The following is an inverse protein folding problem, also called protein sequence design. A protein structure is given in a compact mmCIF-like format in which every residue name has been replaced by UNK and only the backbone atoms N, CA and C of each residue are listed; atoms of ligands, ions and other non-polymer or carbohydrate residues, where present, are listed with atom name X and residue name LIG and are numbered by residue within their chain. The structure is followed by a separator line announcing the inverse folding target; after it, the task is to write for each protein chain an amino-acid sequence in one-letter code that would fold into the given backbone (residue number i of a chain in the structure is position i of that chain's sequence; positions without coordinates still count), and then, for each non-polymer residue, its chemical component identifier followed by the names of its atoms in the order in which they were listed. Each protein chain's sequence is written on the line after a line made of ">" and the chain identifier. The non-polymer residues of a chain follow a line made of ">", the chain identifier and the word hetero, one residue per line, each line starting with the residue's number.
data_IF_002702708207
#
_entry.id   IF_002702708207
#
_cell.length_a   1.000
_cell.length_b   1.000
_cell.length_c   1.000
_cell.angle_alpha   90.00
_cell.angle_beta   90.00
_cell.angle_gamma   90.00
#
_symmetry.space_group_name_H-M   'P 1'
#
loop_
_entity.id
_entity.type
_entity.pdbx_description
1 polymer ?
#
# COMPACT_ATOMS: atom_id res chain seq x y z
N UNK A 1 77.82 -38.66 -53.22
CA UNK A 1 77.06 -39.54 -52.42
C UNK A 1 76.04 -38.38 -52.35
N UNK A 2 74.47 -38.78 -51.84
CA UNK A 2 73.62 -37.62 -53.05
C UNK A 2 73.11 -36.71 -52.00
N UNK A 3 72.86 -35.11 -52.64
CA UNK A 3 72.60 -34.05 -51.91
C UNK A 3 71.04 -34.56 -52.10
N UNK A 4 70.22 -35.21 -51.43
CA UNK A 4 68.83 -35.11 -51.50
C UNK A 4 68.12 -34.45 -50.87
N UNK A 5 68.39 -33.82 -50.16
CA UNK A 5 67.46 -32.58 -48.83
C UNK A 5 67.14 -31.14 -49.67
N UNK A 6 67.94 -31.06 -50.99
CA UNK A 6 66.81 -29.70 -51.80
C UNK A 6 65.19 -30.22 -52.25
N UNK A 7 65.40 -31.20 -52.54
CA UNK A 7 63.39 -31.78 -53.09
C UNK A 7 62.70 -31.33 -51.62
N UNK A 8 63.24 -31.84 -50.78
CA UNK A 8 62.35 -31.64 -49.73
C UNK A 8 61.83 -30.74 -48.39
N UNK A 9 62.64 -29.41 -49.55
CA UNK A 9 62.50 -27.60 -48.87
C UNK A 9 61.18 -27.15 -49.83
N UNK A 10 60.79 -27.51 -50.77
CA UNK A 10 59.06 -26.82 -51.01
C UNK A 10 58.15 -27.64 -50.15
N UNK A 11 58.26 -28.64 -49.61
CA UNK A 11 57.54 -29.76 -49.19
C UNK A 11 57.43 -29.33 -47.70
N UNK A 12 58.48 -28.62 -46.72
CA UNK A 12 58.69 -28.37 -45.64
C UNK A 12 58.22 -26.54 -46.02
N UNK A 13 58.15 -26.19 -46.85
CA UNK A 13 57.35 -24.62 -46.61
C UNK A 13 55.95 -24.83 -47.06
N UNK A 14 55.47 -25.33 -47.95
CA UNK A 14 53.98 -26.00 -47.97
C UNK A 14 53.47 -26.15 -46.66
N UNK A 15 54.19 -27.03 -45.82
CA UNK A 15 53.31 -27.39 -44.29
C UNK A 15 53.78 -26.56 -43.36
N UNK A 16 54.87 -25.42 -43.36
CA UNK A 16 54.94 -24.16 -42.73
C UNK A 16 53.54 -23.15 -43.31
N UNK A 17 53.53 -22.99 -44.76
CA UNK A 17 52.20 -22.05 -44.68
C UNK A 17 50.82 -22.72 -44.43
N UNK A 18 50.61 -24.05 -44.59
CA UNK A 18 49.52 -24.79 -44.24
C UNK A 18 48.97 -24.46 -42.75
N UNK A 19 49.97 -25.02 -42.11
CA UNK A 19 50.04 -24.53 -40.61
C UNK A 19 49.61 -22.88 -40.38
N UNK A 20 50.36 -22.18 -40.86
CA UNK A 20 50.38 -20.66 -40.90
C UNK A 20 48.57 -20.55 -41.16
N UNK A 21 48.17 -20.86 -42.44
CA UNK A 21 46.66 -20.78 -42.88
C UNK A 21 45.96 -21.21 -41.54
N UNK A 22 46.07 -22.55 -41.17
CA UNK A 22 45.18 -23.02 -40.43
C UNK A 22 45.22 -22.24 -38.94
N UNK A 23 46.37 -21.93 -38.47
CA UNK A 23 46.60 -20.99 -37.28
C UNK A 23 45.71 -19.81 -37.27
N UNK A 24 45.91 -19.10 -38.25
CA UNK A 24 44.99 -17.57 -38.90
C UNK A 24 43.83 -17.86 -38.86
N UNK A 25 43.06 -18.86 -39.56
CA UNK A 25 41.62 -19.05 -40.03
C UNK A 25 40.85 -19.43 -38.31
N UNK A 26 41.61 -20.58 -37.49
CA UNK A 26 41.53 -21.10 -35.89
C UNK A 26 41.73 -19.31 -35.09
N UNK A 27 42.21 -19.21 -35.28
CA UNK A 27 42.38 -17.13 -34.13
C UNK A 27 41.45 -16.39 -34.89
N UNK A 28 41.31 -15.83 -36.11
CA UNK A 28 40.07 -15.23 -36.48
C UNK A 28 38.70 -15.87 -36.35
N UNK A 29 38.06 -17.54 -36.40
CA UNK A 29 37.27 -18.11 -36.59
C UNK A 29 36.56 -18.33 -34.52
N UNK A 30 37.67 -18.47 -33.90
CA UNK A 30 37.57 -18.39 -32.24
C UNK A 30 36.84 -17.10 -31.72
N UNK A 31 37.74 -15.80 -32.39
CA UNK A 31 37.47 -14.93 -31.71
C UNK A 31 36.33 -14.06 -32.75
N UNK A 32 35.65 -14.49 -33.92
CA UNK A 32 33.77 -14.43 -34.36
C UNK A 32 33.10 -15.05 -33.34
N UNK A 33 33.31 -15.75 -33.13
CA UNK A 33 32.41 -16.57 -32.44
C UNK A 33 32.08 -16.05 -30.81
N UNK A 34 33.28 -15.85 -30.19
CA UNK A 34 33.55 -15.21 -28.86
C UNK A 34 32.77 -13.66 -28.63
N UNK A 35 32.89 -12.83 -29.95
CA UNK A 35 32.38 -11.81 -29.61
C UNK A 35 30.86 -11.83 -30.19
N UNK A 36 30.66 -12.92 -30.77
CA UNK A 36 28.83 -12.92 -31.08
C UNK A 36 28.10 -13.35 -29.83
N UNK A 37 28.92 -13.99 -29.33
CA UNK A 37 28.24 -14.98 -27.86
C UNK A 37 28.51 -13.75 -26.48
N UNK A 38 29.54 -12.62 -26.31
CA UNK A 38 29.52 -11.86 -25.81
C UNK A 38 28.13 -10.66 -25.99
N UNK A 39 28.62 -10.46 -27.18
CA UNK A 39 26.62 -9.72 -27.85
C UNK A 39 25.73 -9.89 -27.04
N UNK A 40 25.18 -11.24 -27.40
CA UNK A 40 24.13 -11.71 -26.94
C UNK A 40 24.05 -12.05 -26.14
N UNK A 41 25.24 -12.34 -24.97
CA UNK A 41 25.27 -11.90 -23.23
C UNK A 41 24.91 -10.79 -22.18
N UNK A 42 25.19 -9.64 -23.56
CA UNK A 42 25.31 -8.48 -23.23
C UNK A 42 23.72 -7.78 -23.03
N UNK A 43 23.32 -8.25 -23.82
CA UNK A 43 22.01 -8.22 -24.92
C UNK A 43 21.03 -8.42 -23.49
N UNK A 44 21.17 -9.90 -22.99
CA UNK A 44 20.62 -10.89 -22.53
C UNK A 44 20.59 -10.04 -20.67
N UNK A 45 21.96 -9.82 -20.60
CA UNK A 45 21.68 -8.69 -19.54
C UNK A 45 21.38 -7.35 -18.84
N UNK A 46 21.42 -6.70 -20.33
CA UNK A 46 20.43 -5.62 -20.33
C UNK A 46 18.99 -5.57 -20.44
N UNK A 47 18.52 -6.69 -20.89
CA UNK A 47 17.10 -7.02 -20.95
C UNK A 47 16.39 -7.64 -19.90
N UNK A 48 16.89 -8.68 -19.29
CA UNK A 48 16.87 -9.53 -17.78
C UNK A 48 17.12 -7.42 -16.69
N UNK A 49 17.90 -6.73 -16.37
CA UNK A 49 18.16 -5.54 -15.64
C UNK A 49 16.79 -4.60 -16.04
N UNK A 50 16.27 -4.37 -17.58
CA UNK A 50 15.20 -3.95 -18.18
C UNK A 50 13.76 -4.33 -17.53
N UNK A 51 13.89 -5.47 -17.50
CA UNK A 51 12.72 -6.62 -17.02
C UNK A 51 12.67 -6.30 -15.54
N UNK A 52 13.46 -6.51 -14.60
CA UNK A 52 13.51 -6.28 -13.24
C UNK A 52 13.37 -5.20 -12.97
N UNK A 53 13.54 -4.37 -13.61
CA UNK A 53 13.24 -2.83 -12.99
C UNK A 53 12.06 -2.17 -13.44
N UNK A 54 11.17 -2.86 -14.76
CA UNK A 54 9.98 -2.94 -14.17
C UNK A 54 9.20 -3.30 -14.01
N UNK A 55 9.38 -4.71 -13.48
CA UNK A 55 8.67 -5.44 -12.56
C UNK A 55 8.57 -4.99 -11.11
N UNK A 56 10.02 -4.11 -10.66
CA UNK A 56 9.46 -3.42 -9.31
C UNK A 56 9.24 -2.21 -9.56
N UNK A 57 9.10 -1.60 -10.39
CA UNK A 57 8.23 -0.50 -10.43
C UNK A 57 6.62 -0.63 -10.64
N UNK A 58 6.59 -1.73 -11.29
CA UNK A 58 5.11 -2.28 -11.59
C UNK A 58 4.91 -2.71 -9.66
N UNK A 59 5.74 -3.41 -9.26
CA UNK A 59 5.48 -3.65 -8.18
C UNK A 59 5.44 -2.61 -7.20
N UNK A 60 6.21 -1.81 -7.32
CA UNK A 60 6.41 -0.39 -6.24
C UNK A 60 4.86 0.24 -6.44
N UNK A 61 4.51 0.55 -7.64
CA UNK A 61 3.35 1.20 -7.88
C UNK A 61 1.56 0.37 -7.14
N UNK A 62 1.90 -0.99 -7.76
CA UNK A 62 1.01 -1.83 -6.40
C UNK A 62 1.01 -1.65 -5.18
N UNK A 63 1.54 -1.60 -4.77
CA UNK A 63 2.20 -1.25 -3.17
C UNK A 63 1.80 0.21 -3.05
N UNK A 64 1.93 1.43 -3.66
CA UNK A 64 1.67 2.42 -3.04
C UNK A 64 -0.16 2.79 -3.58
N UNK A 65 -0.79 2.38 -4.68
CA UNK A 65 -2.30 1.94 -5.03
C UNK A 65 -2.63 1.67 -3.44
N UNK A 66 -2.13 0.37 -3.31
CA UNK A 66 -2.68 -0.52 -1.93
C UNK A 66 -2.73 0.07 -0.52
N UNK A 67 -1.47 0.85 -0.39
CA UNK A 67 -1.18 2.18 0.65
C UNK A 67 -2.51 2.92 0.73
N UNK A 68 -2.45 3.75 -0.35
CA UNK A 68 -3.37 4.58 -0.74
C UNK A 68 -4.94 4.52 -0.26
N UNK A 69 -5.32 3.45 -1.05
CA UNK A 69 -6.46 2.73 -0.59
C UNK A 69 -7.01 2.10 1.10
N UNK A 70 -5.86 1.61 1.78
CA UNK A 70 -5.67 1.85 3.33
C UNK A 70 -5.61 2.47 3.80
N UNK A 71 -5.27 4.09 3.60
CA UNK A 71 -5.16 5.43 4.33
C UNK A 71 -6.45 6.19 3.70
N UNK A 72 -6.76 5.81 3.06
CA UNK A 72 -8.51 6.71 2.48
C UNK A 72 -9.29 5.63 3.45
N UNK A 73 -9.44 4.29 3.34
CA UNK A 73 -10.46 3.27 4.20
C UNK A 73 -10.39 3.94 6.24
N UNK A 74 -8.67 4.70 6.50
CA UNK A 74 -8.15 4.52 7.75
C UNK A 74 -8.66 5.70 8.01
N UNK A 75 -8.85 6.80 7.42
CA UNK A 75 -9.34 8.17 7.58
C UNK A 75 -10.47 7.99 7.29
N UNK A 76 -11.56 7.59 6.85
CA UNK A 76 -12.99 7.53 6.62
C UNK A 76 -13.59 6.33 7.86
N UNK A 77 -12.74 5.43 8.80
CA UNK A 77 -12.71 4.98 9.55
C UNK A 77 -12.56 5.59 10.92
N UNK A 78 -12.05 6.51 11.01
CA UNK A 78 -11.27 7.18 12.45
C UNK A 78 -12.46 8.49 12.32
N UNK A 79 -12.44 8.92 11.08
CA UNK A 79 -13.82 9.44 11.20
C UNK A 79 -14.63 9.88 11.45
N UNK A 80 -15.52 8.30 11.24
CA UNK A 80 -16.66 7.76 11.67
C UNK A 80 -16.86 7.43 13.07
N UNK A 81 -15.17 7.00 13.32
CA UNK A 81 -15.62 6.27 15.10
C UNK A 81 -15.07 7.79 15.76
N UNK A 82 -14.57 8.52 15.41
CA UNK A 82 -14.92 10.40 16.52
C UNK A 82 -16.05 10.83 16.52
N UNK A 83 -16.99 10.91 15.14
CA UNK A 83 -18.48 11.27 15.32
C UNK A 83 -19.46 10.50 16.06
N UNK A 84 -18.82 8.81 16.36
CA UNK A 84 -19.68 8.27 16.74
C UNK A 84 -19.58 7.86 18.52
N UNK A 85 -17.93 8.46 18.82
CA UNK A 85 -17.84 8.79 20.08
C UNK A 85 -18.23 9.80 20.79
N UNK A 86 -18.47 11.22 19.99
CA UNK A 86 -19.20 12.32 20.16
C UNK A 86 -20.53 12.09 20.20
N UNK A 87 -21.29 11.36 19.63
CA UNK A 87 -22.77 11.33 19.50
C UNK A 87 -22.78 10.86 20.88
N UNK A 88 -22.33 9.55 21.32
CA UNK A 88 -22.33 8.15 22.18
C UNK A 88 -21.91 9.10 23.61
N UNK A 89 -21.12 9.90 23.74
CA UNK A 89 -20.98 11.23 24.57
C UNK A 89 -22.13 12.70 24.79
N UNK A 90 -22.72 12.82 23.66
CA UNK A 90 -23.12 14.04 23.80
C UNK A 90 -24.81 12.69 24.47
N UNK A 91 -25.42 11.85 23.93
CA UNK A 91 -26.38 10.82 24.46
C UNK A 91 -25.88 10.94 25.55
N UNK A 92 -25.05 10.35 26.41
CA UNK A 92 -25.00 9.88 28.14
C UNK A 92 -24.71 11.29 28.38
N UNK A 93 -24.17 12.56 28.03
CA UNK A 93 -25.07 14.00 28.53
C UNK A 93 -26.39 14.63 28.62
N UNK A 94 -27.06 14.05 27.52
CA UNK A 94 -28.74 14.02 27.57
C UNK A 94 -29.69 13.33 28.86
N UNK A 95 -28.42 11.79 28.85
CA UNK A 95 -29.29 10.65 29.52
C UNK A 95 -29.12 11.67 30.95
N UNK A 96 -27.92 12.03 31.31
CA UNK A 96 -27.41 12.35 32.72
C UNK A 96 -29.09 13.81 33.02
N UNK A 97 -28.64 14.57 32.17
CA UNK A 97 -29.28 16.10 32.44
C UNK A 97 -30.78 15.76 32.41
N UNK A 98 -31.36 14.68 31.56
CA UNK A 98 -32.60 14.42 31.93
C UNK A 98 -33.06 13.75 33.20
N UNK A 99 -32.43 12.88 33.63
CA UNK A 99 -32.06 12.16 34.83
C UNK A 99 -31.89 12.86 35.76
N UNK A 100 -31.79 13.97 35.85
CA UNK A 100 -31.63 15.33 36.85
C UNK A 100 -32.63 16.08 36.82
N UNK A 101 -32.76 16.59 35.69
CA UNK A 101 -33.87 17.69 35.28
C UNK A 101 -35.25 16.84 35.59
N UNK A 102 -35.59 15.51 35.34
CA UNK A 102 -36.46 14.92 35.70
C UNK A 102 -37.36 14.91 37.45
N UNK A 103 -35.79 14.46 38.21
CA UNK A 103 -35.61 14.63 39.61
C UNK A 103 -36.20 15.49 40.42
N UNK A 104 -35.39 17.11 39.58
CA UNK A 104 -35.79 18.41 40.26
C UNK A 104 -37.14 18.60 39.98
N UNK A 105 -37.69 18.26 39.07
CA UNK A 105 -39.55 18.40 38.77
C UNK A 105 -40.23 17.74 39.56
N UNK A 106 -39.97 16.79 40.14
CA UNK A 106 -40.83 15.71 40.92
C UNK A 106 -40.86 16.53 42.09
N UNK A 107 -39.32 16.91 42.67
CA UNK A 107 -38.91 17.68 43.90
C UNK A 107 -39.61 18.82 44.28
N UNK A 108 -39.53 19.79 43.10
CA UNK A 108 -40.18 21.42 42.82
C UNK A 108 -41.88 21.19 42.86
N UNK A 109 -42.24 19.84 42.17
CA UNK A 109 -43.91 19.99 41.91
C UNK A 109 -44.23 19.18 43.86
N UNK A 110 -43.38 18.48 44.25
CA UNK A 110 -44.07 18.00 45.95
C UNK A 110 -43.76 18.99 46.46
N UNK A 111 -43.29 20.04 46.55
CA UNK A 111 -42.62 21.30 47.26
C UNK A 111 -43.69 22.20 47.00
N UNK A 112 -44.31 22.87 45.76
CA UNK A 112 -45.33 23.56 45.35
C UNK A 112 -46.89 22.68 45.85
N UNK A 113 -46.81 21.65 46.37
CA UNK A 113 -48.30 20.27 46.54
C UNK A 113 -47.97 20.54 48.07
N UNK A 114 -47.47 21.18 48.98
CA UNK A 114 -47.18 21.24 50.56
C UNK A 114 -46.47 19.46 50.89
N UNK A 115 -45.44 18.86 50.27
CA UNK A 115 -45.37 17.93 50.44
C UNK A 115 -45.74 16.16 50.21
N UNK A 116 -47.62 17.10 49.97
CA UNK A 116 -48.63 15.71 49.67
C UNK A 116 -48.20 15.23 48.55
N UNK A 117 -48.89 14.06 48.13
CA UNK A 117 -48.52 13.10 46.91
C UNK A 117 -49.28 13.63 45.62
N UNK A 118 -48.91 13.76 44.26
CA UNK A 118 -49.54 14.14 43.65
C UNK A 118 -50.00 12.73 42.70
N UNK A 119 -51.15 12.97 42.38
CA UNK A 119 -51.59 11.94 41.53
C UNK A 119 -51.28 12.39 39.73
N UNK A 120 -50.12 11.26 39.36
CA UNK A 120 -49.98 12.03 37.88
C UNK A 120 -48.72 13.19 37.80
N UNK A 121 -48.44 13.88 36.92
CA UNK A 121 -47.73 14.73 36.56
C UNK A 121 -47.81 16.44 37.07
N UNK A 122 -46.81 17.03 38.07
CA UNK A 122 -47.12 17.80 38.27
C UNK A 122 -47.07 19.63 37.23
N UNK A 123 -46.73 20.68 37.33
CA UNK A 123 -46.56 21.80 36.26
C UNK A 123 -45.31 21.73 35.68
N UNK A 124 -44.60 21.68 36.78
CA UNK A 124 -43.12 21.65 36.61
C UNK A 124 -42.66 20.29 35.80
N UNK A 125 -43.36 19.09 36.12
CA UNK A 125 -43.10 17.23 35.56
C UNK A 125 -43.29 17.33 33.87
N UNK A 126 -45.02 18.15 34.16
CA UNK A 126 -45.35 18.17 32.72
C UNK A 126 -44.49 19.15 31.87
N UNK A 127 -43.76 20.81 32.35
CA UNK A 127 -43.17 21.32 31.39
C UNK A 127 -41.49 20.46 31.17
N UNK A 128 -41.04 19.74 31.70
CA UNK A 128 -39.98 18.72 31.39
C UNK A 128 -40.17 17.84 30.27
N UNK A 129 -41.03 17.08 30.30
CA UNK A 129 -41.48 16.06 29.89
C UNK A 129 -41.89 16.72 28.29
N UNK A 130 -42.36 17.73 28.08
CA UNK A 130 -42.97 18.50 26.81
C UNK A 130 -41.33 19.10 26.24
N UNK A 131 -40.93 19.30 27.39
CA UNK A 131 -39.40 19.97 26.63
C UNK A 131 -38.47 19.02 26.14
N UNK A 132 -38.57 17.97 26.78
CA UNK A 132 -37.61 16.66 25.99
C UNK A 132 -38.25 16.06 25.04
N UNK A 133 -40.06 16.41 24.85
CA UNK A 133 -40.37 16.13 23.21
C UNK A 133 -39.81 17.15 22.10
N UNK A 134 -39.57 17.98 22.70
CA UNK A 134 -38.90 19.59 21.46
C UNK A 134 -40.55 20.30 21.37
N UNK A 135 -41.33 19.90 22.69
CA UNK A 135 -42.24 20.97 22.46
C UNK A 135 -42.11 21.98 23.33
N UNK A 136 -42.07 23.12 22.70
CA UNK A 136 -41.30 24.75 23.75
C UNK A 136 -42.35 24.98 24.93
N UNK A 137 -41.61 25.37 26.30
CA UNK A 137 -41.19 25.60 27.39
C UNK A 137 -42.49 26.77 27.62
N UNK A 138 -43.06 26.94 26.80
CA UNK A 138 -44.42 27.92 27.09
C UNK A 138 -45.55 27.57 27.42
#
# INVERSE_FOLDING_TARGET
>A
MPIKWINYLPHLAAVLLLGAALWLAYRNGFQTAYNEQQLVIKQAQKDHAAVLLASAEAFTAELKKAQQAQDEQAAKTQAVGVRLAQAQADVRRLKQQHKTGIKHAIEQDKTAAGNACIDGLGVNGLRQYRQALGYGAD
#
